data_IF_020605317581
#
_entry.id   IF_020605317581
#
_cell.length_a   1.000
_cell.length_b   1.000
_cell.length_c   1.000
_cell.angle_alpha   90.00
_cell.angle_beta   90.00
_cell.angle_gamma   90.00
#
_symmetry.space_group_name_H-M   'P 1'
#
loop_
_entity.id
_entity.type
_entity.pdbx_description
1 polymer ?
#
# COMPACT_ATOMS: atom_id res chain seq x y z
N UNK A 1 2.87 19.40 -22.07
CA UNK A 1 4.04 17.84 -21.71
C UNK A 1 4.57 18.52 -19.70
N UNK A 2 4.72 19.96 -19.76
CA UNK A 2 5.19 19.89 -18.46
C UNK A 2 4.29 20.00 -17.33
N UNK A 3 3.15 19.59 -16.98
CA UNK A 3 2.21 20.21 -16.49
C UNK A 3 1.50 18.78 -15.72
N UNK A 4 2.43 17.43 -16.56
CA UNK A 4 2.42 16.24 -15.66
C UNK A 4 3.65 16.11 -14.83
N UNK A 5 4.39 16.29 -14.86
CA UNK A 5 5.81 16.84 -14.24
C UNK A 5 5.02 16.85 -12.39
N UNK A 6 5.17 15.65 -11.46
CA UNK A 6 4.83 16.30 -10.33
C UNK A 6 5.54 17.42 -9.74
N UNK A 7 4.80 18.60 -9.14
CA UNK A 7 5.65 20.14 -9.17
C UNK A 7 6.18 20.22 -7.98
N UNK A 8 6.11 18.41 -7.85
CA UNK A 8 6.94 18.83 -5.86
C UNK A 8 7.63 17.55 -5.86
N UNK A 9 9.39 17.99 -6.42
CA UNK A 9 10.15 17.15 -6.13
C UNK A 9 10.09 16.66 -4.88
N UNK A 10 9.72 17.08 -3.50
CA UNK A 10 9.41 16.52 -2.55
C UNK A 10 8.76 15.69 -2.15
N UNK A 11 7.51 15.56 -2.90
CA UNK A 11 6.49 14.46 -2.67
C UNK A 11 6.44 12.95 -3.30
N UNK A 12 7.54 13.21 -4.66
CA UNK A 12 7.99 11.81 -4.91
C UNK A 12 9.26 11.65 -4.15
N UNK A 13 10.10 12.56 -3.48
CA UNK A 13 11.37 12.33 -2.70
C UNK A 13 10.85 11.02 -1.20
N UNK A 14 9.92 11.86 -0.73
CA UNK A 14 9.18 11.08 0.02
C UNK A 14 8.07 10.07 -0.16
N UNK A 15 7.91 9.58 -1.52
CA UNK A 15 7.42 8.02 -1.70
C UNK A 15 8.81 7.77 -2.20
N UNK A 16 9.68 7.89 -2.52
CA UNK A 16 11.18 6.92 -2.41
C UNK A 16 11.55 6.60 -1.21
N UNK A 17 11.40 7.63 -0.24
CA UNK A 17 12.44 7.65 0.80
C UNK A 17 11.44 6.38 1.85
N UNK A 18 10.47 6.52 1.56
CA UNK A 18 9.61 5.59 2.64
C UNK A 18 9.14 4.43 1.83
N UNK A 19 9.17 4.17 0.67
CA UNK A 19 9.96 2.50 0.00
C UNK A 19 10.62 2.42 0.27
N UNK A 20 11.77 2.98 0.49
CA UNK A 20 13.89 2.31 0.86
C UNK A 20 13.27 2.16 2.17
N UNK A 21 12.59 3.00 3.09
CA UNK A 21 12.25 2.10 4.51
C UNK A 21 11.04 0.69 4.66
N UNK A 22 10.80 0.93 3.95
CA UNK A 22 9.68 -0.74 3.65
C UNK A 22 10.15 -1.60 3.18
N UNK A 23 10.65 -1.35 1.85
CA UNK A 23 11.85 -2.53 1.44
C UNK A 23 12.86 -3.21 2.51
N UNK A 24 12.58 -4.30 2.89
CA UNK A 24 13.25 -4.64 3.25
C UNK A 24 13.51 -6.14 3.55
N UNK A 25 14.71 -7.17 3.61
CA UNK A 25 15.29 -8.63 2.85
C UNK A 25 13.86 -9.45 2.81
N UNK A 26 13.26 -9.09 3.65
CA UNK A 26 11.98 -10.48 3.87
C UNK A 26 10.99 -9.75 3.28
N UNK A 27 11.14 -8.54 2.48
CA UNK A 27 9.91 -7.68 2.02
C UNK A 27 10.06 -8.25 0.41
N UNK A 28 11.25 -8.04 0.15
CA UNK A 28 12.02 -8.48 -1.29
C UNK A 28 11.06 -9.43 -2.38
N UNK A 29 10.98 -10.65 -1.49
CA UNK A 29 9.82 -11.85 -2.91
C UNK A 29 8.35 -11.13 -2.38
N UNK A 30 8.29 -10.01 -1.91
CA UNK A 30 6.60 -9.33 -2.12
C UNK A 30 6.07 -8.97 -3.27
N UNK A 31 4.57 -9.21 -3.35
CA UNK A 31 4.46 -9.12 -4.72
C UNK A 31 4.29 -7.18 -4.64
N UNK A 32 4.65 -6.47 -6.28
CA UNK A 32 4.82 -4.89 -6.10
C UNK A 32 3.51 -4.79 -6.24
N UNK A 33 2.70 -5.06 -6.02
CA UNK A 33 0.90 -4.64 -5.64
C UNK A 33 1.17 -4.28 -4.06
N UNK A 34 1.09 -5.14 -3.23
CA UNK A 34 0.80 -5.47 -2.28
C UNK A 34 1.94 -4.58 -1.32
N UNK A 35 3.53 -4.25 -1.87
CA UNK A 35 4.24 -3.71 -1.18
C UNK A 35 3.86 -1.84 -1.78
N UNK A 36 3.21 -1.87 -3.06
CA UNK A 36 2.92 -0.27 -3.17
C UNK A 36 1.46 -0.01 -2.44
N UNK A 37 0.85 -1.23 -2.00
CA UNK A 37 -0.30 -0.60 -1.05
C UNK A 37 0.14 0.19 0.22
N UNK A 38 1.23 -1.22 0.73
CA UNK A 38 1.76 -0.34 2.42
C UNK A 38 2.12 0.80 2.38
N UNK A 39 2.86 1.06 0.97
CA UNK A 39 3.86 2.45 0.86
C UNK A 39 2.95 3.70 0.47
N UNK A 40 1.43 3.38 0.19
CA UNK A 40 0.22 4.25 0.13
C UNK A 40 -0.48 4.55 1.47
N UNK A 41 -0.43 3.42 1.81
CA UNK A 41 -1.29 3.52 3.57
C UNK A 41 -0.15 4.14 4.56
N UNK A 42 1.11 4.48 4.31
CA UNK A 42 2.09 4.79 5.19
C UNK A 42 2.67 5.82 4.83
N UNK A 43 2.12 6.99 3.93
CA UNK A 43 2.59 7.88 3.04
C UNK A 43 1.07 9.03 3.38
N UNK A 44 0.12 8.31 3.61
CA UNK A 44 -1.50 8.74 3.60
C UNK A 44 -1.98 8.50 5.28
N UNK A 45 -0.96 8.45 5.72
CA UNK A 45 -1.41 8.03 7.41
C UNK A 45 -2.64 9.02 8.30
N UNK A 46 -2.50 10.34 7.62
CA UNK A 46 -3.39 11.66 8.11
C UNK A 46 -4.67 10.92 8.02
N UNK A 47 -5.03 10.21 7.15
CA UNK A 47 -6.46 9.70 6.25
C UNK A 47 -7.25 8.99 7.48
N UNK A 48 -8.27 9.72 8.50
CA UNK A 48 -9.16 8.77 9.05
C UNK A 48 -9.74 7.96 8.29
N UNK A 49 -9.45 6.63 9.14
CA UNK A 49 -9.94 4.95 8.70
C UNK A 49 -11.04 4.86 9.22
N UNK A 50 -12.36 4.24 8.95
CA UNK A 50 -13.63 3.66 10.11
C UNK A 50 -12.91 2.18 10.29
N UNK A 51 -12.35 1.66 11.09
CA UNK A 51 -12.19 0.24 11.36
C UNK A 51 -12.91 -0.39 11.34
N UNK A 52 -14.62 -0.34 11.58
CA UNK A 52 -15.65 -1.14 11.47
C UNK A 52 -15.91 -1.21 10.11
N UNK A 53 -16.47 -0.02 9.12
CA UNK A 53 -16.58 -0.27 7.84
C UNK A 53 -15.16 -1.14 7.10
N UNK A 54 -14.14 -0.86 7.58
CA UNK A 54 -12.76 -1.86 6.97
C UNK A 54 -13.06 -3.38 7.33
N UNK A 55 -13.89 -3.88 8.88
CA UNK A 55 -14.00 -5.15 9.39
C UNK A 55 -15.40 -5.44 8.26
N UNK A 56 -16.22 -4.70 8.36
CA UNK A 56 -17.55 -5.24 7.70
C UNK A 56 -16.76 -5.24 6.73
N UNK A 57 -16.38 -4.55 5.39
CA UNK A 57 -16.37 -4.63 4.47
C UNK A 57 -14.79 -5.73 4.07
N UNK A 58 -14.10 -6.13 4.98
CA UNK A 58 -13.24 -7.80 5.04
C UNK A 58 -13.96 -8.85 5.23
N UNK A 59 -15.09 -8.82 5.99
CA UNK A 59 -15.61 -9.80 6.58
C UNK A 59 -16.68 -10.30 5.38
N UNK A 60 -17.02 -9.29 4.45
CA UNK A 60 -18.48 -9.37 3.39
C UNK A 60 -17.39 -9.75 2.33
N UNK A 61 -15.64 -9.73 1.89
CA UNK A 61 -14.92 -10.08 0.88
C UNK A 61 -14.41 -11.29 1.21
N UNK A 62 -15.34 -11.88 0.90
CA UNK A 62 -15.66 -13.88 1.21
C UNK A 62 -14.28 -14.53 0.74
N UNK A 63 -13.08 -13.86 0.44
CA UNK A 63 -12.12 -14.32 -0.64
C UNK A 63 -10.94 -14.69 0.04
N UNK A 64 -10.15 -14.49 1.33
CA UNK A 64 -8.85 -15.14 2.02
C UNK A 64 -9.04 -16.72 1.31
N UNK A 65 -8.55 -16.20 0.26
CA UNK A 65 -8.07 -17.99 -0.55
C UNK A 65 -7.78 -19.54 0.22
N UNK A 66 -8.81 -20.23 0.56
CA UNK A 66 -8.51 -21.29 0.84
C UNK A 66 -9.12 -22.60 -0.27
N UNK A 67 -8.01 -23.10 -1.13
CA UNK A 67 -8.34 -24.08 -1.51
C UNK A 67 -7.60 -24.89 -1.64
N UNK A 68 -7.46 -25.99 -0.51
CA UNK A 68 -6.39 -27.06 -0.47
C UNK A 68 -7.24 -28.39 -1.43
N UNK A 69 -6.85 -28.50 -2.34
CA UNK A 69 -7.45 -29.45 -3.44
C UNK A 69 -6.32 -30.99 -2.60
N UNK A 70 -7.85 -31.41 -2.24
CA UNK A 70 -7.25 -33.00 -2.05
C UNK A 70 -7.33 -33.96 -2.97
#
# INVERSE_FOLDING_TARGET
>A
ILCTMPVSVATAERSFSTLRRLKTWMRSKMNEERLTGLVLMNIHRDIELDIEDIITRFGRKKCRKMTFVL
#
